data_IF_511253509538
#
_entry.id   IF_511253509538
#
_cell.length_a   1.000
_cell.length_b   1.000
_cell.length_c   1.000
_cell.angle_alpha   90.00
_cell.angle_beta   90.00
_cell.angle_gamma   90.00
#
_symmetry.space_group_name_H-M   'P 1'
#
loop_
_entity.id
_entity.type
_entity.pdbx_description
1 polymer ?
#
# COMPACT_ATOMS: atom_id res chain seq x y z
N UNK A 1 -12.39 -13.91 14.59
CA UNK A 1 -12.05 -13.01 14.64
C UNK A 1 -10.75 -12.42 14.23
N UNK A 2 -11.02 -11.03 13.32
CA UNK A 2 -10.21 -10.11 13.07
C UNK A 2 -8.67 -9.94 13.53
N UNK A 3 -7.81 -10.67 13.07
CA UNK A 3 -6.40 -10.23 12.88
C UNK A 3 -5.80 -9.31 12.26
N UNK A 4 -4.80 -7.87 12.45
CA UNK A 4 -4.62 -7.07 11.63
C UNK A 4 -3.24 -7.52 11.40
N UNK A 5 -2.96 -7.43 10.04
CA UNK A 5 -1.31 -8.13 9.83
C UNK A 5 -0.84 -6.64 9.43
N UNK A 6 0.76 -6.10 9.56
CA UNK A 6 0.82 -4.77 9.20
C UNK A 6 2.49 -4.82 8.58
N UNK A 7 2.45 -3.72 7.56
CA UNK A 7 3.89 -4.09 6.94
C UNK A 7 3.75 -1.91 7.21
N UNK A 8 4.92 -2.06 7.83
CA UNK A 8 5.47 -0.77 8.41
C UNK A 8 6.35 0.15 6.93
N UNK A 9 6.30 1.38 6.65
CA UNK A 9 7.07 2.25 5.56
C UNK A 9 8.19 2.36 5.67
N UNK A 10 8.91 1.62 6.76
CA UNK A 10 10.35 1.63 7.01
C UNK A 10 10.80 0.31 6.27
N UNK A 11 9.73 -0.47 5.88
CA UNK A 11 9.95 -1.57 5.04
C UNK A 11 9.30 -1.85 3.22
N UNK A 12 8.73 -0.49 2.88
CA UNK A 12 8.22 -0.73 1.64
C UNK A 12 9.43 -0.42 1.22
N UNK A 13 8.88 -0.71 -0.20
CA UNK A 13 10.05 -0.93 -1.31
C UNK A 13 9.07 -0.10 -2.53
N UNK A 14 9.91 0.35 -3.28
CA UNK A 14 9.70 1.37 -4.41
C UNK A 14 9.93 0.88 -6.05
N UNK A 15 8.99 1.43 -6.79
CA UNK A 15 9.62 0.67 -8.26
C UNK A 15 10.89 2.32 -8.39
N UNK A 16 11.99 2.02 -9.58
CA UNK A 16 12.88 2.24 -9.57
C UNK A 16 12.48 4.25 -10.52
N UNK A 17 11.42 4.48 -10.45
CA UNK A 17 10.87 6.00 -10.20
C UNK A 17 10.91 6.69 -9.61
N UNK A 18 10.43 5.98 -8.59
CA UNK A 18 10.90 7.02 -6.91
C UNK A 18 11.70 6.50 -6.42
N UNK A 19 11.70 7.57 -5.26
CA UNK A 19 13.07 7.30 -4.44
C UNK A 19 12.34 7.18 -2.71
N UNK A 20 12.82 5.97 -2.16
CA UNK A 20 12.28 6.04 -0.67
C UNK A 20 13.14 6.28 0.28
N UNK A 21 12.74 6.94 1.28
CA UNK A 21 13.77 7.35 2.50
C UNK A 21 13.24 7.13 4.16
N UNK A 22 13.82 6.22 4.48
CA UNK A 22 13.22 5.82 5.81
C UNK A 22 12.88 7.53 6.95
N UNK A 23 11.54 7.35 7.78
CA UNK A 23 11.44 8.75 8.49
C UNK A 23 10.80 8.00 9.56
N UNK A 24 11.53 8.60 10.97
CA UNK A 24 10.26 7.93 12.25
C UNK A 24 9.94 6.68 12.43
N UNK A 25 10.06 5.47 11.82
CA UNK A 25 9.42 4.20 11.50
C UNK A 25 8.90 3.97 10.21
N UNK A 26 7.92 5.22 9.50
CA UNK A 26 7.51 4.95 8.30
C UNK A 26 8.60 5.25 7.31
N UNK A 27 7.95 6.06 5.98
CA UNK A 27 9.06 6.27 5.07
C UNK A 27 8.18 7.24 3.91
N UNK A 28 9.14 8.64 3.62
CA UNK A 28 8.86 9.34 3.16
C UNK A 28 9.69 9.04 1.19
N UNK A 29 8.18 8.83 0.51
CA UNK A 29 8.28 8.68 -0.97
C UNK A 29 8.63 9.99 -1.87
N UNK A 30 9.21 9.97 -2.84
CA UNK A 30 9.21 11.20 -3.89
C UNK A 30 9.59 10.92 -5.25
N UNK A 31 9.39 11.21 -6.19
CA UNK A 31 9.62 11.38 -7.43
C UNK A 31 11.18 11.14 -7.50
N UNK A 32 11.46 11.09 -8.55
CA UNK A 32 13.34 10.71 -8.73
C UNK A 32 13.62 11.87 -9.86
N UNK A 33 12.50 12.14 -10.77
CA UNK A 33 12.90 13.09 -12.19
C UNK A 33 11.35 13.52 -12.14
N UNK A 34 11.31 14.59 -12.67
CA UNK A 34 10.16 15.74 -13.19
C UNK A 34 8.94 14.80 -13.79
N UNK A 35 9.64 14.02 -14.79
CA UNK A 35 8.41 13.15 -15.30
C UNK A 35 8.61 11.79 -14.70
N UNK A 36 8.99 11.50 -13.77
CA UNK A 36 8.52 10.22 -13.07
C UNK A 36 7.74 10.69 -12.23
N UNK A 37 6.18 10.98 -12.47
CA UNK A 37 5.14 11.65 -11.33
C UNK A 37 4.27 10.39 -11.18
N UNK A 38 4.58 9.20 -11.24
CA UNK A 38 3.55 8.30 -10.79
C UNK A 38 4.68 7.11 -10.35
N UNK A 39 3.96 5.91 -9.56
CA UNK A 39 4.74 4.61 -9.29
C UNK A 39 4.26 3.55 -8.35
N UNK A 40 4.51 2.79 -8.19
CA UNK A 40 3.95 1.43 -6.79
C UNK A 40 4.99 1.65 -5.53
N UNK A 41 4.03 1.97 -4.75
CA UNK A 41 4.92 1.81 -3.51
C UNK A 41 4.13 0.35 -2.80
N UNK A 42 5.68 -0.93 -2.46
CA UNK A 42 5.23 -2.04 -2.07
C UNK A 42 5.46 -2.48 -0.25
N UNK A 43 4.05 -2.92 0.09
CA UNK A 43 4.46 -3.09 1.19
C UNK A 43 4.03 -4.89 1.74
N UNK A 44 5.36 -5.45 2.31
CA UNK A 44 5.62 -7.21 2.32
C UNK A 44 5.14 -7.08 3.99
N UNK A 45 3.57 -7.80 3.70
CA UNK A 45 2.75 -8.22 5.13
C UNK A 45 3.36 -9.51 5.64
N UNK A 46 3.49 -10.37 6.89
CA UNK A 46 3.35 -11.52 7.53
C UNK A 46 2.39 -12.03 7.24
N UNK A 47 3.10 -13.21 7.25
CA UNK A 47 1.68 -14.23 6.91
C UNK A 47 0.73 -14.48 7.50
N UNK A 48 -0.81 -14.26 7.14
CA UNK A 48 -1.78 -14.83 7.76
C UNK A 48 -1.36 -16.35 9.10
N UNK A 49 -2.00 -16.23 10.20
CA UNK A 49 -1.74 -17.36 10.64
C UNK A 49 -2.26 -18.36 10.64
N UNK A 50 -3.56 -18.67 9.54
CA UNK A 50 -4.53 -19.33 9.49
C UNK A 50 -4.51 -20.25 8.09
N UNK A 51 -4.97 -21.86 7.63
CA UNK A 51 -5.10 -21.85 6.32
C UNK A 51 -6.39 -21.06 5.82
N UNK A 52 -6.27 -20.20 4.89
CA UNK A 52 -6.86 -19.50 3.53
C UNK A 52 -7.85 -18.36 4.44
N UNK A 53 -7.14 -17.30 5.22
CA UNK A 53 -8.19 -16.35 5.86
C UNK A 53 -8.73 -15.64 4.80
N UNK A 54 -10.35 -14.74 5.28
CA UNK A 54 -10.60 -13.86 4.46
C UNK A 54 -10.22 -12.40 4.47
N UNK A 55 -9.49 -11.98 3.63
CA UNK A 55 -9.20 -10.19 3.50
C UNK A 55 -10.26 -9.63 3.70
N UNK A 56 -10.69 -8.75 4.67
CA UNK A 56 -11.79 -7.55 4.76
C UNK A 56 -11.65 -6.46 4.56
N UNK A 57 -10.53 -5.61 4.64
CA UNK A 57 -10.22 -4.21 4.56
C UNK A 57 -8.78 -4.01 4.51
N UNK A 58 -7.92 -2.92 3.73
CA UNK A 58 -7.27 -2.14 3.73
C UNK A 58 -7.10 -1.29 4.02
N UNK A 59 -6.26 -0.98 5.61
CA UNK A 59 -5.72 0.57 6.00
C UNK A 59 -4.50 0.92 5.61
N UNK A 60 -4.53 2.39 5.15
CA UNK A 60 -3.05 3.07 4.62
C UNK A 60 -2.56 3.68 5.18
N UNK A 61 -2.02 3.79 5.96
CA UNK A 61 -1.79 5.75 6.83
C UNK A 61 -0.83 6.14 6.20
N UNK A 62 -0.65 7.43 6.15
CA UNK A 62 -0.22 8.41 5.12
C UNK A 62 -0.82 10.21 5.30
N UNK A 63 0.66 10.62 5.21
CA UNK A 63 0.24 11.99 4.95
C UNK A 63 0.72 12.57 3.57
N UNK A 64 0.36 13.18 2.47
CA UNK A 64 0.74 13.62 1.45
C UNK A 64 0.63 15.30 1.40
N UNK A 65 1.71 15.39 0.60
CA UNK A 65 2.24 16.79 0.21
C UNK A 65 2.30 17.25 -1.36
N UNK A 66 1.42 17.79 -2.18
CA UNK A 66 1.16 17.67 -3.09
C UNK A 66 1.33 16.30 -4.12
N UNK A 67 0.99 15.38 -3.49
CA UNK A 67 1.04 13.59 -4.04
C UNK A 67 -0.63 13.20 -3.63
N UNK A 68 -0.65 12.01 -4.07
CA UNK A 68 -2.16 11.44 -3.67
C UNK A 68 -1.79 9.95 -3.83
N UNK A 69 -3.02 9.11 -3.65
CA UNK A 69 -3.09 8.12 -3.61
C UNK A 69 -4.05 7.48 -4.30
N UNK A 70 -3.86 7.03 -5.73
CA UNK A 70 -5.18 6.94 -7.25
C UNK A 70 -5.60 5.31 -6.81
N UNK A 71 -4.89 4.67 -6.48
CA UNK A 71 -5.40 2.88 -6.08
C UNK A 71 -4.65 2.05 -4.99
N UNK A 72 -4.94 0.75 -4.77
CA UNK A 72 -4.30 0.00 -3.56
C UNK A 72 -4.60 -1.12 -4.45
N UNK A 73 -3.73 -2.08 -4.41
CA UNK A 73 -3.76 -3.30 -4.83
C UNK A 73 -3.10 -4.12 -3.24
N UNK A 74 -3.96 -5.70 -3.54
CA UNK A 74 -3.58 -7.04 -2.54
C UNK A 74 -2.86 -7.86 -3.75
N UNK A 75 -1.53 -8.27 -3.33
CA UNK A 75 -0.33 -9.35 -4.24
C UNK A 75 -1.10 -10.31 -3.40
N UNK A 76 -0.58 -11.63 -3.56
CA UNK A 76 -0.24 -13.19 -3.33
C UNK A 76 0.59 -13.48 -4.53
N UNK A 77 2.06 -13.56 -3.91
CA UNK A 77 3.50 -14.29 -4.73
C UNK A 77 3.00 -13.60 -6.21
N UNK A 78 3.35 -11.95 -5.61
CA UNK A 78 3.28 -10.84 -7.57
C UNK A 78 1.78 -10.85 -7.72
N UNK A 79 1.08 -12.05 -7.59
CA UNK A 79 -0.44 -12.16 -8.60
C UNK A 79 -1.37 -10.85 -8.05
N UNK A 80 -1.52 -9.85 -8.57
CA UNK A 80 -2.62 -9.08 -8.16
C UNK A 80 -3.92 -9.75 -7.82
N UNK A 81 -4.56 -9.95 -6.91
CA UNK A 81 -6.07 -10.79 -6.38
C UNK A 81 -6.73 -9.93 -5.83
N UNK A 82 -6.88 -8.29 -5.57
CA UNK A 82 -7.82 -7.04 -5.27
C UNK A 82 -7.10 -6.49 -5.46
N UNK A 83 -7.80 -5.32 -6.73
CA UNK A 83 -7.54 -3.96 -6.74
C UNK A 83 -8.47 -2.56 -6.76
N UNK A 84 -8.46 -1.51 -5.96
CA UNK A 84 -9.64 -0.75 -5.98
C UNK A 84 -8.69 0.34 -6.53
N UNK A 85 -9.54 0.78 -7.62
CA UNK A 85 -9.00 1.91 -8.24
C UNK A 85 -10.04 3.29 -7.34
N UNK A 86 -9.41 4.58 -7.29
CA UNK A 86 -10.15 5.61 -6.39
C UNK A 86 -10.86 6.61 -7.50
N UNK A 87 -11.85 6.52 -7.52
CA UNK A 87 -12.34 7.81 -8.06
C UNK A 87 -12.36 9.49 -7.83
N UNK A 88 -11.87 9.47 -6.67
CA UNK A 88 -11.00 10.80 -5.85
C UNK A 88 -9.92 11.06 -5.43
N UNK A 89 -8.39 11.27 -5.68
CA UNK A 89 -7.40 11.14 -5.16
C UNK A 89 -7.78 11.08 -4.03
N UNK A 90 -6.93 10.24 -2.84
CA UNK A 90 -6.94 10.31 -1.56
C UNK A 90 -5.70 11.22 -1.28
N UNK A 91 -5.29 11.70 -0.77
CA UNK A 91 -4.40 12.87 0.35
C UNK A 91 -4.44 12.73 1.67
N UNK A 92 -5.06 11.70 2.38
CA UNK A 92 -4.89 11.12 3.63
C UNK A 92 -5.53 9.80 3.76
N UNK A 93 -4.90 9.40 5.11
CA UNK A 93 -5.13 7.91 5.36
C UNK A 93 -6.79 7.44 4.91
N UNK A 94 -6.86 6.24 4.74
CA UNK A 94 -7.98 5.84 4.56
C UNK A 94 -7.96 4.12 4.93
N UNK A 95 -9.44 3.43 5.02
CA UNK A 95 -9.91 2.57 4.78
C UNK A 95 -10.34 1.61 3.44
N UNK A 96 -10.20 0.53 3.09
CA UNK A 96 -11.03 -0.27 2.08
C UNK A 96 -11.54 -1.28 2.12
N UNK A 97 -13.11 -1.37 2.16
CA UNK A 97 -13.09 -2.92 2.36
C UNK A 97 -12.92 -3.45 1.38
N UNK A 98 -12.88 -4.97 1.49
CA UNK A 98 -12.18 -5.79 0.61
C UNK A 98 -13.86 -7.24 0.29
N UNK A 99 -14.39 -7.14 -0.47
CA UNK A 99 -15.56 -8.02 -0.79
C UNK A 99 -15.21 -9.63 -0.44
N UNK A 100 -15.96 -10.30 0.26
CA UNK A 100 -15.77 -11.70 0.16
C UNK A 100 -15.65 -12.13 -1.06
N UNK A 101 -14.66 -13.16 -1.07
CA UNK A 101 -14.19 -14.02 -2.44
C UNK A 101 -13.28 -13.33 -3.01
N UNK A 102 -12.49 -11.59 -2.97
CA UNK A 102 -11.80 -11.00 -3.87
C UNK A 102 -10.73 -11.41 -3.32
N UNK A 103 -10.44 -11.70 -2.18
CA UNK A 103 -8.58 -11.83 -1.81
C UNK A 103 -8.65 -12.80 -0.80
N UNK A 104 -8.90 -14.28 -1.68
CA UNK A 104 -8.62 -15.42 -0.22
C UNK A 104 -7.09 -15.27 -0.20
N UNK A 105 -7.08 -15.92 0.83
CA UNK A 105 -5.60 -16.10 0.77
C UNK A 105 -5.18 -17.49 0.56
N UNK A 106 -3.79 -17.63 -0.56
CA UNK A 106 -3.68 -18.89 -1.19
C UNK A 106 -1.91 -19.62 -0.50
N UNK A 107 -2.12 -19.11 0.58
CA UNK A 107 -0.73 -19.57 1.13
C UNK A 107 0.38 -18.82 0.95
N UNK A 108 0.83 -18.09 -0.06
CA UNK A 108 1.66 -17.46 -0.57
C UNK A 108 2.17 -15.93 0.46
N UNK A 109 3.16 -15.41 -0.17
CA UNK A 109 3.54 -14.25 0.86
C UNK A 109 2.65 -12.97 0.12
N UNK A 110 2.11 -12.13 1.32
CA UNK A 110 1.22 -10.90 0.68
C UNK A 110 1.99 -9.53 0.73
N UNK A 111 1.36 -9.18 0.05
CA UNK A 111 2.14 -7.59 -0.41
C UNK A 111 0.38 -6.69 -0.70
N UNK A 112 0.72 -5.98 0.04
CA UNK A 112 0.01 -4.71 -0.68
C UNK A 112 0.47 -3.43 -1.17
N UNK A 113 0.17 -3.08 -2.52
CA UNK A 113 0.81 -2.28 -3.26
C UNK A 113 -0.36 -1.13 -3.66
N UNK A 114 0.21 -0.19 -2.98
CA UNK A 114 -0.36 1.60 -3.10
C UNK A 114 0.55 2.32 -4.19
N UNK A 115 -0.81 2.73 -5.24
CA UNK A 115 -0.41 3.35 -6.13
C UNK A 115 -0.01 4.96 -5.91
N UNK A 116 0.63 5.30 -6.33
CA UNK A 116 1.36 6.92 -5.84
C UNK A 116 1.04 7.85 -7.00
N UNK A 117 0.77 9.14 -7.13
CA UNK A 117 1.12 10.10 -7.65
C UNK A 117 1.61 11.39 -7.17
N UNK A 118 2.19 12.02 -7.85
CA UNK A 118 2.39 13.50 -7.63
C UNK A 118 2.51 14.04 -8.91
N UNK A 119 2.59 15.84 -7.86
CA UNK A 119 2.04 17.09 -8.75
C UNK A 119 3.07 17.42 -9.27
N UNK A 120 4.51 17.41 -8.66
CA UNK A 120 5.43 18.20 -8.51
C UNK A 120 6.56 17.23 -8.19
N UNK A 121 8.16 17.72 -9.02
CA UNK A 121 9.49 16.73 -8.67
C UNK A 121 9.55 16.74 -6.85
N UNK A 122 9.38 17.88 -6.25
CA UNK A 122 9.33 18.09 -4.87
C UNK A 122 8.34 17.65 -3.57
N UNK A 123 6.76 17.28 -4.34
CA UNK A 123 6.24 16.51 -3.87
C UNK A 123 6.80 15.23 -2.86
N UNK A 124 5.53 14.88 -2.18
CA UNK A 124 6.12 13.61 -0.91
C UNK A 124 5.03 13.22 -0.62
N UNK A 125 5.04 11.83 -0.13
CA UNK A 125 4.17 11.50 0.48
C UNK A 125 4.88 10.40 1.97
N UNK A 126 4.61 10.69 3.12
CA UNK A 126 5.41 9.68 4.08
C UNK A 126 3.91 8.44 4.52
N UNK A 127 4.43 8.00 4.35
CA UNK A 127 3.93 5.95 4.78
C UNK A 127 4.09 5.45 6.45
N UNK A 128 3.48 5.71 7.10
CA UNK A 128 3.49 5.22 8.39
C UNK A 128 3.32 3.89 8.50
N UNK A 129 2.20 2.86 8.05
CA UNK A 129 2.29 1.69 7.63
C UNK A 129 0.57 1.35 7.17
N UNK A 130 1.04 -0.25 6.61
CA UNK A 130 -0.83 -0.54 5.74
C UNK A 130 -0.81 -1.86 6.21
N UNK A 131 -2.25 -2.11 6.72
CA UNK A 131 -2.67 -2.96 7.22
C UNK A 131 -3.31 -3.89 6.34
N UNK A 132 -4.01 -5.30 6.92
CA UNK A 132 -4.82 -5.68 6.57
C UNK A 132 -5.57 -6.33 7.50
N UNK A 133 -7.05 -6.19 7.69
CA UNK A 133 -8.03 -7.51 8.17
C UNK A 133 -8.01 -8.73 8.03
N UNK A 134 -7.76 -9.55 8.83
CA UNK A 134 -7.74 -10.79 8.40
C UNK A 134 -8.80 -11.67 9.22
N UNK A 135 -9.64 -12.50 8.39
CA UNK A 135 -10.71 -13.18 9.34
C UNK A 135 -10.62 -14.98 8.69
#
# INVERSE_FOLDING_TARGET
MTIWLQGSGSGAITDGTLKIRPDRGGAIVQPTRPDAKQGAVHFILPAPPRENPTIRAIDVDFEADSAYVDAVAIRFANMEAFREKFPRPKTSSFRVPVPKGEAEYNGRGVVVTVYVKFQELRAAIDFDEVRIAVE
#
